data_IF_088375348634
#
_entry.id   IF_088375348634
#
_cell.length_a   1.000
_cell.length_b   1.000
_cell.length_c   1.000
_cell.angle_alpha   90.00
_cell.angle_beta   90.00
_cell.angle_gamma   90.00
#
_symmetry.space_group_name_H-M   'P 1'
#
loop_
_entity.id
_entity.type
_entity.pdbx_description
1 polymer ?
#
# COMPACT_ATOMS: atom_id res chain seq x y z
N UNK A 1 -43.67 2.93 -16.38
CA UNK A 1 -42.55 2.08 -16.08
C UNK A 1 -41.12 2.74 -15.46
N UNK A 2 -41.46 3.02 -14.04
CA UNK A 2 -39.36 4.18 -13.48
C UNK A 2 -38.85 2.81 -13.51
N UNK A 3 -37.83 2.92 -14.59
CA UNK A 3 -36.46 2.37 -13.79
C UNK A 3 -35.45 2.60 -12.97
N UNK A 4 -36.45 2.09 -11.38
CA UNK A 4 -34.80 2.66 -10.34
C UNK A 4 -33.91 2.25 -10.79
N UNK A 5 -33.19 2.87 -10.93
CA UNK A 5 -31.49 2.86 -11.25
C UNK A 5 -30.81 2.36 -9.75
N UNK A 6 -30.76 1.10 -9.70
CA UNK A 6 -29.92 0.34 -8.12
C UNK A 6 -28.66 1.50 -8.29
N UNK A 7 -28.73 2.49 -7.39
CA UNK A 7 -27.18 3.21 -7.16
C UNK A 7 -26.90 2.39 -6.04
N UNK A 8 -25.86 1.78 -7.13
CA UNK A 8 -24.55 0.75 -6.18
C UNK A 8 -24.00 1.57 -5.37
N UNK A 9 -24.26 0.75 -3.86
CA UNK A 9 -23.36 1.67 -2.60
C UNK A 9 -22.34 1.34 -2.55
N UNK A 10 -21.19 1.87 -3.55
CA UNK A 10 -20.06 2.06 -3.31
C UNK A 10 -19.59 1.90 -1.55
N UNK A 11 -18.84 0.66 -1.63
CA UNK A 11 -18.46 0.16 -0.23
C UNK A 11 -17.57 0.86 0.63
N UNK A 12 -17.33 1.31 1.53
CA UNK A 12 -16.72 2.51 1.87
C UNK A 12 -14.99 1.28 2.06
N UNK A 13 -13.83 1.83 1.68
CA UNK A 13 -12.84 1.27 2.13
C UNK A 13 -12.48 0.37 3.17
N UNK A 14 -11.66 -0.27 2.78
CA UNK A 14 -11.58 -1.34 3.59
C UNK A 14 -10.18 -1.52 3.83
N UNK A 15 -9.19 -2.31 5.15
CA UNK A 15 -7.87 -1.86 5.36
C UNK A 15 -7.95 -2.59 6.67
N UNK A 16 -6.68 -2.37 6.91
CA UNK A 16 -6.18 -3.28 8.26
C UNK A 16 -4.91 -2.22 8.89
N UNK A 17 -4.39 -1.85 9.56
CA UNK A 17 -3.15 -1.58 10.20
C UNK A 17 -2.09 -2.29 11.60
N UNK A 18 -1.33 -2.46 11.32
CA UNK A 18 -0.14 -3.38 12.93
C UNK A 18 -0.73 -2.04 13.91
N UNK A 19 -0.83 -1.00 13.89
CA UNK A 19 -0.86 -0.02 14.88
C UNK A 19 -1.37 1.14 14.83
N UNK A 20 -3.35 1.35 15.18
CA UNK A 20 -4.04 2.17 15.09
C UNK A 20 -3.40 3.27 15.59
N UNK A 21 -2.66 3.30 16.80
CA UNK A 21 -2.47 4.87 17.00
C UNK A 21 -1.22 5.42 16.31
N UNK A 22 -0.59 4.90 15.26
CA UNK A 22 -0.12 5.53 14.24
C UNK A 22 -0.34 5.60 13.06
N UNK A 23 -1.34 5.11 12.62
CA UNK A 23 -1.69 4.77 11.62
C UNK A 23 -3.13 4.17 11.35
N UNK A 24 -4.33 4.99 10.60
CA UNK A 24 -5.98 4.66 11.06
C UNK A 24 -6.24 4.48 9.55
N UNK A 25 -6.68 3.45 8.93
CA UNK A 25 -7.36 3.71 7.66
C UNK A 25 -8.86 3.39 7.62
N UNK A 26 -9.45 4.34 6.35
CA UNK A 26 -10.74 4.30 6.26
C UNK A 26 -10.87 5.28 5.03
N UNK A 27 -12.49 5.56 5.01
CA UNK A 27 -12.65 6.65 4.11
C UNK A 27 -12.31 8.20 4.44
N UNK A 28 -11.46 8.72 3.33
CA UNK A 28 -11.03 10.12 3.47
C UNK A 28 -12.63 10.72 3.50
N UNK A 29 -11.97 11.76 4.95
CA UNK A 29 -12.96 12.88 4.80
C UNK A 29 -11.88 14.34 4.86
N UNK A 30 -10.69 14.74 4.94
CA UNK A 30 -10.05 15.76 4.98
C UNK A 30 -10.37 16.42 3.87
N UNK A 31 -11.03 18.12 4.42
CA UNK A 31 -11.59 18.98 3.70
C UNK A 31 -10.42 19.23 2.33
N UNK A 32 -9.39 19.20 2.49
CA UNK A 32 -8.24 19.97 1.24
C UNK A 32 -8.03 18.49 0.18
N UNK A 33 -8.12 17.14 0.75
CA UNK A 33 -7.44 16.24 -0.39
C UNK A 33 -8.89 15.19 -1.01
N UNK A 34 -9.92 15.65 -0.91
CA UNK A 34 -11.18 15.18 -1.28
C UNK A 34 -11.80 14.32 -0.35
N UNK A 35 -12.72 13.08 -0.71
CA UNK A 35 -13.33 12.46 0.37
C UNK A 35 -14.43 11.05 -0.18
N UNK A 36 -14.06 10.02 0.06
CA UNK A 36 -14.64 9.25 -0.08
C UNK A 36 -14.04 7.46 -0.68
N UNK A 37 -12.81 8.05 -0.58
CA UNK A 37 -11.73 7.09 -1.12
C UNK A 37 -11.25 6.42 0.00
N UNK A 38 -10.06 5.49 -0.43
CA UNK A 38 -8.82 5.21 0.46
C UNK A 38 -7.99 6.62 1.07
N UNK A 39 -8.49 6.21 2.46
CA UNK A 39 -7.39 7.55 3.34
C UNK A 39 -6.49 6.96 4.36
N UNK A 40 -5.85 7.63 4.85
CA UNK A 40 -5.61 7.51 6.12
C UNK A 40 -4.90 8.60 7.21
N UNK A 41 -5.54 8.29 8.52
CA UNK A 41 -4.88 9.19 9.96
C UNK A 41 -4.10 8.79 10.61
N UNK A 42 -2.99 9.52 10.61
CA UNK A 42 -1.77 9.59 10.77
C UNK A 42 -1.72 10.23 12.37
N UNK A 43 -1.15 9.53 13.50
CA UNK A 43 -0.57 9.80 14.46
C UNK A 43 -2.14 10.28 15.43
N UNK A 44 -3.21 9.72 15.12
CA UNK A 44 -4.44 10.32 15.69
C UNK A 44 -4.53 11.56 15.59
N UNK A 45 -4.68 12.07 14.27
CA UNK A 45 -4.32 13.29 13.95
C UNK A 45 -6.04 13.70 13.86
N UNK A 46 -6.18 15.01 14.56
CA UNK A 46 -7.76 15.65 14.36
C UNK A 46 -8.14 16.29 13.31
N UNK A 47 -7.32 16.12 11.92
CA UNK A 47 -7.56 16.59 10.73
C UNK A 47 -8.69 15.54 10.03
N UNK A 48 -8.53 14.38 10.62
CA UNK A 48 -9.59 13.04 9.93
C UNK A 48 -8.25 12.45 8.67
N UNK A 49 -8.72 12.25 8.16
CA UNK A 49 -8.32 10.63 6.60
C UNK A 49 -8.04 11.34 5.78
N UNK A 50 -7.02 11.50 5.67
CA UNK A 50 -6.35 12.34 4.25
C UNK A 50 -6.29 11.05 2.80
N UNK A 51 -6.87 11.91 2.04
CA UNK A 51 -7.11 10.76 0.56
C UNK A 51 -5.59 10.56 0.17
N UNK A 52 -4.90 9.18 -0.05
CA UNK A 52 -4.07 8.56 -0.61
C UNK A 52 -3.49 8.87 -1.81
N UNK A 53 -4.25 9.20 -2.60
CA UNK A 53 -4.08 9.69 -4.22
C UNK A 53 -4.46 11.00 -4.14
N UNK A 54 -5.34 12.24 -3.66
CA UNK A 54 -5.12 13.43 -3.66
C UNK A 54 -4.14 13.88 -3.23
N UNK A 55 -4.09 13.33 -1.85
CA UNK A 55 -3.02 14.09 -0.99
C UNK A 55 -1.23 13.81 -1.32
N UNK A 56 -0.93 12.93 -0.35
CA UNK A 56 0.58 12.48 -0.53
C UNK A 56 0.97 11.72 -1.80
N UNK A 57 0.38 11.15 -2.72
CA UNK A 57 0.67 10.40 -3.80
C UNK A 57 0.55 11.47 -4.94
N UNK A 58 -0.43 12.41 -5.57
CA UNK A 58 -0.28 13.66 -6.44
C UNK A 58 0.64 14.72 -5.95
N UNK A 59 0.84 14.96 -4.52
CA UNK A 59 1.75 15.80 -4.16
C UNK A 59 3.05 15.38 -4.36
N UNK A 60 3.40 14.37 -4.27
CA UNK A 60 4.67 13.81 -4.49
C UNK A 60 5.05 13.88 -5.93
N UNK A 61 4.55 12.89 -7.02
CA UNK A 61 4.57 12.94 -8.53
C UNK A 61 4.60 13.92 -8.76
N UNK A 62 3.77 15.26 -8.52
CA UNK A 62 3.83 16.68 -9.12
C UNK A 62 5.01 17.33 -9.17
N UNK A 63 5.35 17.06 -7.82
CA UNK A 63 7.06 17.62 -7.18
C UNK A 63 8.33 16.85 -8.54
N UNK A 64 7.89 15.60 -8.25
CA UNK A 64 8.84 14.88 -9.01
C UNK A 64 9.13 15.21 -10.15
N UNK A 65 7.75 15.19 -11.15
CA UNK A 65 7.47 15.52 -12.64
C UNK A 65 8.47 16.62 -12.91
N UNK A 66 8.03 17.58 -12.04
CA UNK A 66 8.99 19.06 -12.15
C UNK A 66 10.25 19.02 -11.75
N UNK A 67 10.78 18.17 -11.11
CA UNK A 67 11.97 18.60 -10.39
C UNK A 67 13.01 17.29 -10.40
N UNK A 68 12.41 16.08 -10.62
CA UNK A 68 12.79 14.84 -10.51
C UNK A 68 12.84 14.15 -9.04
N UNK A 69 13.29 13.07 -9.06
CA UNK A 69 13.78 12.18 -7.46
C UNK A 69 14.49 12.70 -6.40
N UNK A 70 13.91 12.39 -5.22
CA UNK A 70 14.63 13.51 -4.09
C UNK A 70 14.74 14.69 -4.07
N UNK A 71 13.51 15.46 -4.88
CA UNK A 71 13.16 16.81 -4.75
C UNK A 71 12.34 17.05 -3.68
N UNK A 72 12.51 18.56 -3.26
CA UNK A 72 11.44 18.78 -2.31
C UNK A 72 10.13 19.17 -2.46
N UNK A 73 9.12 18.98 -1.87
CA UNK A 73 7.80 18.79 -2.60
C UNK A 73 7.16 20.01 -1.01
N UNK A 74 6.67 20.86 -1.79
CA UNK A 74 5.81 22.31 -1.29
C UNK A 74 4.69 22.45 -1.80
N UNK A 75 3.38 23.38 -0.92
CA UNK A 75 2.42 23.38 -0.90
C UNK A 75 1.53 23.52 -2.49
N UNK A 76 2.88 24.06 -3.48
CA UNK A 76 2.40 24.54 -4.70
C UNK A 76 2.11 22.91 -5.67
N UNK A 77 2.91 22.09 -5.30
CA UNK A 77 3.27 20.74 -5.75
C UNK A 77 1.38 20.36 -5.70
N UNK A 78 0.73 20.42 -4.40
CA UNK A 78 -0.51 20.35 -4.09
C UNK A 78 -1.46 21.16 -4.77
N UNK A 79 -1.46 21.93 -5.60
CA UNK A 79 -2.06 23.20 -6.05
C UNK A 79 -2.60 24.31 -4.69
N UNK A 80 -1.82 24.17 -3.90
CA UNK A 80 -1.86 25.20 -2.98
C UNK A 80 -0.99 26.77 -3.16
N UNK A 81 -1.38 27.61 -2.12
CA UNK A 81 -0.38 28.42 -2.10
C UNK A 81 0.98 28.86 -1.16
N UNK A 82 1.83 29.01 -1.51
CA UNK A 82 2.83 28.42 -0.73
C UNK A 82 4.55 28.09 -0.68
N UNK A 83 5.84 28.39 -0.75
CA UNK A 83 7.07 28.15 -0.94
C UNK A 83 7.59 27.37 0.44
N UNK A 84 6.73 26.94 1.43
CA UNK A 84 7.58 26.65 2.47
C UNK A 84 7.50 24.75 1.92
N UNK A 85 9.23 24.54 2.21
CA UNK A 85 9.44 22.76 2.47
C UNK A 85 8.37 21.98 3.43
N UNK A 86 8.06 20.80 2.59
CA UNK A 86 6.91 20.24 3.01
C UNK A 86 8.18 18.88 3.37
N UNK A 87 8.04 18.32 2.30
CA UNK A 87 8.73 16.69 2.29
C UNK A 87 10.05 16.68 1.05
N UNK A 88 11.08 15.83 1.26
CA UNK A 88 11.57 15.11 0.34
C UNK A 88 10.93 13.88 -0.37
N UNK A 89 10.98 13.75 -1.79
CA UNK A 89 10.11 12.75 -1.96
C UNK A 89 10.62 11.73 -3.05
N UNK A 90 10.27 10.72 -3.27
CA UNK A 90 10.33 9.72 -4.40
C UNK A 90 9.99 9.27 -4.98
N UNK A 91 9.52 8.52 -6.34
CA UNK A 91 9.00 7.71 -6.73
C UNK A 91 9.72 6.36 -7.60
N UNK A 92 9.24 5.36 -7.44
CA UNK A 92 9.89 3.85 -7.92
C UNK A 92 8.57 3.39 -9.35
N UNK A 93 8.75 2.81 -10.22
CA UNK A 93 7.55 2.04 -10.84
C UNK A 93 9.07 1.36 -11.49
N UNK A 94 10.11 0.69 -11.30
CA UNK A 94 11.03 0.41 -12.19
C UNK A 94 11.67 -0.58 -11.20
N UNK A 95 11.64 -0.77 -9.99
CA UNK A 95 12.24 -2.11 -9.16
C UNK A 95 10.89 -3.01 -9.00
N UNK A 96 9.98 -3.09 -10.04
CA UNK A 96 8.95 -4.06 -9.83
C UNK A 96 8.23 -4.67 -11.09
N UNK A 97 8.73 -4.15 -12.03
CA UNK A 97 8.79 -4.25 -13.55
C UNK A 97 9.67 -5.60 -14.11
N UNK A 98 11.06 -6.01 -13.90
CA UNK A 98 12.05 -6.61 -14.18
C UNK A 98 12.10 -8.27 -14.74
N UNK A 99 10.47 -9.02 -14.58
CA UNK A 99 10.75 -10.56 -14.27
C UNK A 99 9.27 -10.93 -14.78
N UNK A 100 8.95 -12.12 -14.90
CA UNK A 100 7.58 -13.33 -15.28
C UNK A 100 6.96 -13.43 -13.93
N UNK A 101 7.66 -12.81 -12.42
CA UNK A 101 6.72 -13.06 -11.48
C UNK A 101 6.87 -10.76 -10.95
N UNK A 102 6.90 -10.23 -11.12
CA UNK A 102 6.56 -9.01 -10.97
C UNK A 102 5.55 -8.17 -10.60
N UNK A 103 5.41 -7.77 -10.37
CA UNK A 103 4.24 -6.87 -9.58
C UNK A 103 3.52 -5.59 -10.45
N UNK A 104 2.43 -5.13 -10.81
CA UNK A 104 2.25 -4.12 -10.98
C UNK A 104 2.12 -3.05 -9.66
N UNK A 105 2.82 -2.28 -9.03
CA UNK A 105 3.31 -1.44 -8.45
C UNK A 105 3.89 -0.50 -8.25
N UNK A 106 3.46 0.99 -8.13
CA UNK A 106 4.41 2.49 -8.11
C UNK A 106 4.50 2.09 -6.43
N UNK A 107 6.09 2.39 -6.17
CA UNK A 107 6.24 3.25 -5.11
C UNK A 107 6.48 4.70 -4.88
N UNK A 108 5.92 4.98 -3.83
CA UNK A 108 6.12 6.73 -3.48
C UNK A 108 6.76 6.30 -2.42
N UNK A 109 7.81 7.26 -1.98
CA UNK A 109 8.10 7.38 -0.63
C UNK A 109 8.36 8.90 0.12
N UNK A 110 8.07 9.22 1.23
CA UNK A 110 7.60 10.54 1.40
C UNK A 110 8.51 10.52 2.57
N UNK A 111 9.38 11.66 3.13
CA UNK A 111 9.93 12.13 4.37
C UNK A 111 9.87 13.67 4.25
N UNK A 112 8.62 13.62 5.81
CA UNK A 112 8.53 15.27 6.24
C UNK A 112 9.72 16.07 6.46
N UNK A 113 10.12 16.67 6.21
CA UNK A 113 10.90 17.95 6.92
C UNK A 113 10.72 18.69 7.43
N UNK A 114 9.25 19.36 7.20
CA UNK A 114 8.23 20.64 7.58
C UNK A 114 6.92 20.13 8.10
N UNK A 115 6.47 19.88 8.85
CA UNK A 115 4.97 20.24 9.52
C UNK A 115 4.11 21.03 8.96
N UNK A 116 3.59 20.57 7.79
CA UNK A 116 2.32 21.65 7.28
C UNK A 116 1.63 21.50 8.25
N UNK A 117 0.81 23.49 8.71
CA UNK A 117 -0.41 23.36 8.98
C UNK A 117 -1.60 22.80 8.90
N UNK A 118 -1.30 21.98 7.93
CA UNK A 118 -2.69 21.53 6.71
C UNK A 118 -2.75 20.30 6.62
N UNK A 119 -1.84 19.23 7.02
CA UNK A 119 -1.92 17.91 7.21
C UNK A 119 -0.86 17.24 8.51
N UNK A 120 -1.12 16.15 8.57
CA UNK A 120 -0.66 15.61 10.05
C UNK A 120 1.01 15.35 9.82
N UNK A 121 1.30 15.50 10.79
CA UNK A 121 2.84 15.06 11.54
C UNK A 121 3.19 13.59 11.16
N UNK A 122 4.27 13.35 10.46
CA UNK A 122 5.26 12.30 10.48
C UNK A 122 6.26 12.51 10.20
N UNK A 123 7.00 11.06 10.09
CA UNK A 123 8.57 11.39 9.93
C UNK A 123 8.82 10.77 8.26
N UNK A 124 8.41 9.54 7.88
CA UNK A 124 8.22 8.59 6.95
C UNK A 124 7.14 8.05 6.14
N UNK A 125 6.52 8.27 4.92
CA UNK A 125 5.47 7.14 4.92
C UNK A 125 5.69 6.57 3.57
N UNK A 126 5.80 5.53 3.25
CA UNK A 126 5.97 4.94 1.99
C UNK A 126 4.69 3.86 1.83
N UNK A 127 4.54 3.93 0.13
CA UNK A 127 2.80 3.92 -0.38
C UNK A 127 3.86 3.47 -1.73
N UNK A 128 3.12 2.14 -1.47
CA UNK A 128 2.75 0.72 -2.45
C UNK A 128 1.32 1.34 -3.32
N UNK A 129 1.48 1.75 -4.34
CA UNK A 129 0.27 1.72 -5.43
C UNK A 129 0.54 0.39 -6.15
N UNK A 130 -1.04 -0.28 -5.75
CA UNK A 130 -1.26 -1.31 -7.13
C UNK A 130 -1.54 -0.64 -8.15
N UNK A 131 -1.49 -1.72 -9.30
CA UNK A 131 -1.79 -0.88 -10.47
C UNK A 131 -2.84 -1.61 -11.39
N UNK A 132 -3.21 -1.80 -12.65
CA UNK A 132 -4.15 -3.05 -12.86
C UNK A 132 -3.61 -3.95 -12.82
N UNK A 133 -4.72 -5.33 -13.18
CA UNK A 133 -3.85 -6.73 -13.57
C UNK A 133 -3.56 -6.49 -14.74
N UNK A 134 -2.44 -7.00 -15.51
CA UNK A 134 -1.58 -7.90 -16.44
C UNK A 134 -1.64 -9.28 -16.82
N UNK A 135 -1.73 -9.31 -17.95
CA UNK A 135 -1.35 -10.58 -18.32
C UNK A 135 -0.05 -10.45 -19.25
N UNK A 136 1.02 -10.95 -18.37
CA UNK A 136 2.40 -11.36 -18.29
C UNK A 136 3.23 -10.15 -17.85
N UNK A 137 4.12 -9.39 -18.81
CA UNK A 137 4.79 -8.54 -18.35
C UNK A 137 4.14 -7.62 -17.59
N UNK A 138 5.04 -7.04 -16.36
CA UNK A 138 4.52 -5.67 -15.59
C UNK A 138 4.58 -4.69 -16.88
N UNK A 139 3.79 -3.49 -16.97
CA UNK A 139 3.48 -2.51 -17.53
C UNK A 139 4.66 -1.42 -17.38
N UNK A 140 5.81 -0.91 -18.30
CA UNK A 140 6.54 -0.06 -17.98
C UNK A 140 6.32 0.98 -18.84
N UNK A 141 6.16 2.54 -18.33
CA UNK A 141 6.00 2.51 -16.76
C UNK A 141 4.52 1.67 -16.20
N UNK A 142 4.70 1.21 -14.85
CA UNK A 142 3.59 0.94 -13.94
C UNK A 142 2.67 1.96 -13.82
N UNK A 143 0.92 1.19 -14.63
CA UNK A 143 -0.20 2.32 -14.60
C UNK A 143 -1.51 1.97 -13.07
N UNK A 144 -0.98 2.88 -12.24
CA UNK A 144 -1.25 2.17 -10.94
C UNK A 144 -3.31 1.99 -11.22
N UNK A 145 -4.08 1.79 -10.16
CA UNK A 145 -5.52 2.15 -10.41
C UNK A 145 -5.76 3.04 -10.35
N UNK A 146 -7.44 3.56 -10.98
CA UNK A 146 -7.51 4.77 -11.24
C UNK A 146 -8.39 5.23 -9.63
N UNK A 147 -8.08 6.77 -8.91
CA UNK A 147 -9.24 6.85 -7.59
C UNK A 147 -10.51 6.52 -8.10
N UNK A 148 -11.11 5.86 -6.78
CA UNK A 148 -12.07 5.17 -6.50
C UNK A 148 -11.97 3.70 -6.92
N UNK A 149 -10.69 3.12 -7.34
CA UNK A 149 -10.55 1.83 -7.58
C UNK A 149 -9.30 1.19 -6.89
N UNK A 150 -8.12 2.59 -5.87
CA UNK A 150 -7.02 2.65 -5.87
C UNK A 150 -6.97 1.30 -4.40
N UNK A 151 -6.54 0.51 -4.31
CA UNK A 151 -5.11 -0.19 -3.31
C UNK A 151 -3.82 0.02 -3.18
N UNK A 152 -4.13 0.36 -1.90
CA UNK A 152 -2.51 0.95 -0.92
C UNK A 152 -2.26 0.35 -0.16
N UNK A 153 -0.98 0.07 0.15
CA UNK A 153 -0.53 -0.72 1.44
C UNK A 153 1.15 0.17 1.60
N UNK A 154 1.75 0.27 2.66
CA UNK A 154 2.98 0.46 3.06
C UNK A 154 3.48 0.40 4.49
N UNK A 155 4.20 1.29 4.70
CA UNK A 155 4.82 1.51 6.36
C UNK A 155 4.78 3.31 6.08
N UNK A 156 4.71 3.57 7.65
CA UNK A 156 4.64 5.19 8.50
C UNK A 156 5.30 4.90 9.46
N UNK A 157 6.64 6.06 9.80
CA UNK A 157 7.00 6.05 11.02
C UNK A 157 6.94 7.34 11.62
N UNK A 158 6.86 7.79 12.48
CA UNK A 158 6.56 8.88 13.27
C UNK A 158 7.80 10.30 13.06
N UNK A 159 7.30 11.11 13.21
CA UNK A 159 8.23 12.72 13.14
C UNK A 159 9.47 12.57 13.84
N UNK A 160 10.78 13.02 13.54
CA UNK A 160 11.72 13.03 14.34
C UNK A 160 12.11 14.51 14.45
N UNK A 161 12.60 15.14 15.80
CA UNK A 161 12.63 16.57 16.27
C UNK A 161 12.77 17.64 15.01
N UNK A 162 14.17 17.28 14.81
CA UNK A 162 14.44 18.07 13.92
C UNK A 162 15.58 17.40 12.55
N UNK A 163 14.59 17.10 11.50
CA UNK A 163 14.85 16.04 10.26
C UNK A 163 16.31 17.51 9.33
N UNK A 164 17.30 16.46 8.78
CA UNK A 164 17.57 17.25 8.05
C UNK A 164 17.38 17.15 6.42
N UNK A 165 16.96 18.68 6.08
CA UNK A 165 16.83 19.35 4.50
C UNK A 165 17.21 17.87 3.46
N UNK A 166 17.84 17.09 3.30
CA UNK A 166 18.83 15.96 2.47
C UNK A 166 19.03 14.60 3.48
N UNK A 167 18.19 14.06 3.21
CA UNK A 167 18.03 12.59 3.70
C UNK A 167 17.35 11.83 3.33
N UNK A 168 17.69 10.32 2.84
CA UNK A 168 17.14 9.14 2.74
C UNK A 168 17.19 8.22 3.87
N UNK A 169 16.80 8.98 5.07
CA UNK A 169 16.33 7.98 6.35
C UNK A 169 15.09 8.69 6.64
N UNK A 170 13.98 7.74 6.44
CA UNK A 170 12.39 7.86 6.61
C UNK A 170 12.29 7.25 8.64
N UNK A 171 13.26 7.43 8.92
CA UNK A 171 13.04 6.56 10.52
C UNK A 171 12.24 5.72 10.25
N UNK A 172 12.15 4.42 9.33
CA UNK A 172 11.39 3.09 9.56
C UNK A 172 12.60 2.41 10.60
N UNK A 173 13.34 2.92 11.08
CA UNK A 173 13.74 1.73 12.71
C UNK A 173 12.93 2.30 13.70
N UNK A 174 12.32 3.09 13.75
CA UNK A 174 11.64 3.12 15.11
C UNK A 174 10.82 2.20 15.31
N UNK A 175 10.54 1.40 16.64
CA UNK A 175 9.95 1.30 17.27
C UNK A 175 8.62 1.46 17.09
N UNK A 176 8.08 2.18 16.87
CA UNK A 176 6.74 2.80 16.45
C UNK A 176 6.54 2.82 14.61
N UNK A 177 7.41 2.09 13.98
CA UNK A 177 7.13 1.88 13.00
C UNK A 177 6.05 1.41 12.32
N UNK A 178 4.93 1.65 11.39
CA UNK A 178 3.61 0.90 11.36
C UNK A 178 3.75 0.22 10.61
N UNK A 179 3.16 -0.74 9.68
CA UNK A 179 2.24 -1.31 8.43
C UNK A 179 1.12 -1.14 8.50
N UNK A 180 0.86 -0.88 7.33
CA UNK A 180 -0.76 -0.94 6.74
C UNK A 180 -1.34 -1.18 5.61
N UNK A 181 -2.21 -1.44 5.37
CA UNK A 181 -3.13 -1.23 3.54
C UNK A 181 -4.31 -0.75 3.88
N UNK A 182 -4.78 -0.35 2.72
CA UNK A 182 -6.35 0.15 2.30
C UNK A 182 -6.59 0.35 0.92
N UNK A 183 -7.82 -0.33 0.79
CA UNK A 183 -8.23 -0.23 -0.73
C UNK A 183 -9.70 0.39 -0.65
N UNK A 184 -9.97 0.73 -2.14
CA UNK A 184 -11.08 1.02 -2.29
C UNK A 184 -11.73 -0.59 -2.93
N UNK A 185 -12.78 -0.36 -3.08
CA UNK A 185 -14.72 -1.68 -3.35
C UNK A 185 -13.58 -2.89 -2.98
N UNK A 186 -13.29 -2.85 -1.69
CA UNK A 186 -13.22 -4.32 -1.41
C UNK A 186 -14.62 -5.21 -0.87
N UNK A 187 -13.66 -6.28 -1.72
CA UNK A 187 -14.73 -7.38 -1.98
C UNK A 187 -15.93 -7.85 -0.62
N UNK A 188 -17.26 -7.87 -0.71
CA UNK A 188 -18.27 -8.31 -0.02
C UNK A 188 -18.75 -9.56 -0.61
N UNK A 189 -18.21 -10.05 -1.18
CA UNK A 189 -18.56 -11.24 -1.42
C UNK A 189 -18.00 -12.25 -2.22
N UNK A 190 -17.04 -12.65 -1.92
CA UNK A 190 -15.53 -13.96 -2.28
C UNK A 190 -15.89 -14.34 -3.49
N UNK A 191 -15.86 -14.13 -4.88
CA UNK A 191 -15.80 -14.79 -6.18
C UNK A 191 -15.35 -16.02 -6.08
N UNK A 192 -16.05 -16.83 -6.61
CA UNK A 192 -15.01 -18.45 -6.76
C UNK A 192 -13.85 -17.87 -7.46
N UNK A 193 -12.79 -18.57 -7.10
CA UNK A 193 -11.47 -18.53 -7.18
C UNK A 193 -11.02 -20.09 -7.16
N UNK A 194 -9.92 -20.20 -8.39
CA UNK A 194 -9.48 -21.73 -9.09
C UNK A 194 -7.90 -21.18 -9.44
N UNK A 195 -7.10 -21.86 -8.51
CA UNK A 195 -5.80 -21.61 -9.07
C UNK A 195 -5.83 -19.86 -9.29
N UNK A 196 -6.11 -18.74 -8.79
CA UNK A 196 -6.22 -17.48 -9.52
C UNK A 196 -4.62 -16.97 -8.73
N UNK A 197 -3.36 -16.71 -9.54
CA UNK A 197 -2.38 -16.51 -8.99
C UNK A 197 -2.09 -14.60 -8.98
N UNK A 198 -1.73 -14.12 -7.91
CA UNK A 198 -1.21 -12.77 -7.85
C UNK A 198 0.48 -12.57 -7.81
N UNK A 199 0.98 -11.77 -8.68
CA UNK A 199 1.97 -11.28 -8.19
C UNK A 199 1.90 -10.25 -7.36
N UNK A 200 3.16 -10.14 -6.48
CA UNK A 200 2.62 -9.39 -5.40
C UNK A 200 4.03 -8.81 -5.11
N UNK A 201 4.27 -7.51 -4.35
CA UNK A 201 5.15 -7.13 -4.10
C UNK A 201 5.39 -6.89 -2.47
N UNK A 202 6.15 -6.66 -1.47
CA UNK A 202 6.04 -6.24 -0.03
C UNK A 202 7.43 -5.39 0.15
N UNK A 203 7.12 -4.33 1.34
CA UNK A 203 7.54 -3.18 1.64
C UNK A 203 8.05 -3.38 3.35
N UNK A 204 9.50 -3.03 3.22
CA UNK A 204 9.82 -3.56 4.95
C UNK A 204 10.94 -2.26 4.98
N UNK A 205 10.82 -1.48 5.72
CA UNK A 205 12.10 -0.91 6.28
C UNK A 205 12.86 -0.07 5.24
N UNK A 206 11.74 0.81 4.80
CA UNK A 206 12.55 1.76 3.44
C UNK A 206 13.41 2.57 3.98
N UNK A 207 14.31 3.27 3.61
CA UNK A 207 15.10 3.92 4.45
C UNK A 207 16.17 4.10 5.12
N UNK A 208 16.37 2.44 5.73
CA UNK A 208 17.03 1.87 6.78
C UNK A 208 18.47 1.17 5.99
N UNK A 209 19.57 1.24 6.45
CA UNK A 209 20.77 0.45 4.93
C UNK A 209 20.77 0.73 4.01
N UNK A 210 21.11 -0.03 3.22
CA UNK A 210 20.82 -0.64 1.76
C UNK A 210 19.53 0.05 0.88
N UNK A 211 18.30 -0.79 1.62
CA UNK A 211 16.78 -0.02 1.24
C UNK A 211 16.58 1.00 1.21
N UNK A 212 17.09 1.69 0.09
CA UNK A 212 16.74 3.36 -0.31
C UNK A 212 15.77 3.81 -0.72
N UNK A 213 14.79 4.76 -1.04
CA UNK A 213 14.00 5.31 -1.48
C UNK A 213 14.39 5.38 -2.85
N UNK A 214 15.95 5.38 -3.45
CA UNK A 214 16.57 5.31 -4.85
C UNK A 214 16.85 4.10 -5.16
N UNK A 215 16.61 3.13 -4.50
CA UNK A 215 17.27 1.79 -4.88
C UNK A 215 16.02 1.14 -3.66
N UNK A 216 14.91 0.44 -3.72
CA UNK A 216 14.53 -0.23 -3.04
C UNK A 216 14.71 -1.66 -3.00
N UNK A 217 14.77 -2.17 -1.92
CA UNK A 217 15.07 -3.73 -1.41
C UNK A 217 13.31 -4.22 -1.07
N UNK A 218 13.06 -4.22 -2.06
CA UNK A 218 11.73 -5.14 -2.07
C UNK A 218 11.53 -6.75 -2.05
N UNK A 219 10.73 -7.02 -1.63
CA UNK A 219 10.23 -8.49 -1.14
C UNK A 219 8.55 -8.68 -2.47
N UNK A 220 9.32 -9.75 -3.25
CA UNK A 220 8.56 -10.05 -4.81
C UNK A 220 8.34 -11.73 -4.18
N UNK A 221 7.00 -12.16 -5.57
CA UNK A 221 6.63 -13.13 -5.47
C UNK A 221 5.49 -13.51 -5.91
N UNK A 222 4.64 -14.78 -5.93
CA UNK A 222 3.22 -15.02 -6.42
C UNK A 222 2.34 -15.94 -5.13
N UNK A 223 1.06 -15.48 -5.04
CA UNK A 223 0.20 -16.36 -4.31
C UNK A 223 -0.72 -16.77 -5.01
N UNK A 224 -1.05 -17.51 -4.65
CA UNK A 224 -2.50 -18.14 -5.11
C UNK A 224 -3.42 -18.49 -4.49
N UNK A 225 -4.51 -17.98 -4.59
CA UNK A 225 -5.63 -18.02 -3.86
C UNK A 225 -7.06 -19.52 -4.59
N UNK A 226 -7.35 -19.89 -3.69
CA UNK A 226 -8.49 -20.88 -4.08
C UNK A 226 -9.47 -20.04 -3.40
N UNK A 227 -10.67 -20.31 -3.70
CA UNK A 227 -11.83 -20.21 -2.75
C UNK A 227 -13.24 -20.66 -3.65
N UNK A 228 -14.18 -21.07 -2.96
CA UNK A 228 -15.12 -22.17 -3.50
C UNK A 228 -15.23 -23.67 -3.04
N UNK A 229 -15.72 -24.26 -3.76
CA UNK A 229 -16.13 -26.16 -3.54
C UNK A 229 -14.45 -26.29 -3.53
N UNK A 230 -14.11 -26.61 -2.30
CA UNK A 230 -12.67 -27.25 -2.03
C UNK A 230 -12.18 -26.49 -0.59
N UNK A 231 -10.93 -25.64 -0.61
CA UNK A 231 -9.92 -25.38 0.34
C UNK A 231 -10.03 -23.12 0.24
N UNK A 232 -10.42 -22.79 1.10
CA UNK A 232 -10.42 -21.40 0.62
C UNK A 232 -8.92 -20.99 1.41
N UNK A 233 -8.29 -21.07 0.64
CA UNK A 233 -6.58 -20.86 1.22
C UNK A 233 -6.16 -19.60 0.07
N UNK A 234 -5.05 -18.77 0.64
CA UNK A 234 -4.09 -18.18 -0.41
C UNK A 234 -2.72 -18.97 0.62
N UNK A 235 -2.13 -19.07 -0.57
CA UNK A 235 -0.72 -19.46 0.01
C UNK A 235 0.29 -19.44 -1.36
N UNK A 236 1.07 -19.32 -0.97
CA UNK A 236 2.82 -18.76 -1.76
C UNK A 236 4.03 -18.10 -0.56
N UNK A 237 4.56 -17.66 -1.11
CA UNK A 237 5.84 -16.88 -0.53
C UNK A 237 6.08 -15.41 -1.89
N UNK A 238 6.59 -14.31 -0.79
CA UNK A 238 7.27 -13.31 -1.42
C UNK A 238 8.75 -12.99 -0.60
N UNK A 239 9.69 -13.25 -1.50
CA UNK A 239 11.11 -13.15 -1.09
C UNK A 239 11.94 -11.83 -0.83
N UNK A 240 12.99 -11.68 -0.48
CA UNK A 240 13.71 -10.03 -0.77
C UNK A 240 15.56 -11.05 -0.54
N UNK A 241 15.86 -11.14 -1.41
CA UNK A 241 17.62 -11.52 -0.87
C UNK A 241 17.52 -13.21 -0.39
N UNK A 242 17.97 -13.06 0.87
CA UNK A 242 17.56 -14.17 2.05
C UNK A 242 16.55 -14.16 2.53
N UNK A 243 15.55 -13.68 2.74
CA UNK A 243 14.43 -13.55 3.54
C UNK A 243 13.00 -13.93 2.77
N UNK A 244 12.51 -14.51 3.20
CA UNK A 244 11.24 -15.26 3.02
C UNK A 244 9.90 -14.93 4.00
N UNK A 245 8.63 -13.95 3.22
CA UNK A 245 7.54 -14.34 3.87
C UNK A 245 6.69 -15.60 3.01
N UNK A 246 6.53 -16.91 4.15
CA UNK A 246 5.79 -17.94 3.48
C UNK A 246 3.71 -17.79 3.93
N UNK A 247 2.88 -18.00 3.56
CA UNK A 247 1.70 -17.36 3.23
C UNK A 247 1.75 -19.25 3.38
N UNK A 248 0.96 -19.66 4.95
CA UNK A 248 1.03 -21.13 4.84
C UNK A 248 -0.63 -21.38 5.12
N UNK A 249 -0.80 -21.06 3.90
CA UNK A 249 -2.56 -21.56 3.76
C UNK A 249 -3.36 -20.23 4.49
N UNK A 250 -3.27 -19.33 4.35
CA UNK A 250 -3.82 -18.18 5.02
C UNK A 250 -5.35 -18.48 4.34
N UNK A 251 -6.78 -18.35 5.50
CA UNK A 251 -7.67 -18.28 5.10
C UNK A 251 -8.22 -17.25 4.67
N UNK A 252 -9.18 -17.55 3.81
CA UNK A 252 -9.69 -16.61 3.07
C UNK A 252 -11.38 -16.85 3.41
N UNK A 253 -11.89 -15.78 4.25
CA UNK A 253 -13.39 -15.31 4.18
C UNK A 253 -14.28 -15.42 2.99
N UNK A 254 -15.54 -15.29 3.54
CA UNK A 254 -16.48 -14.92 2.94
C UNK A 254 -17.03 -13.41 2.09
N UNK A 255 -16.57 -12.60 2.87
CA UNK A 255 -16.21 -10.93 2.58
C UNK A 255 -15.08 -10.75 2.43
N UNK A 256 -14.12 -11.23 1.41
CA UNK A 256 -12.86 -10.60 0.54
C UNK A 256 -11.58 -10.92 1.45
N UNK A 257 -11.82 -10.87 3.10
CA UNK A 257 -10.70 -10.84 3.67
C UNK A 257 -9.70 -12.09 3.80
N UNK A 258 -8.80 -12.20 4.14
CA UNK A 258 -8.01 -13.23 4.64
C UNK A 258 -6.51 -12.86 5.87
N UNK A 259 -6.79 -14.33 6.99
CA UNK A 259 -6.32 -14.44 7.45
C UNK A 259 -5.46 -15.68 8.39
N UNK A 260 -4.34 -15.55 8.82
CA UNK A 260 -3.54 -16.29 9.05
C UNK A 260 -2.41 -16.50 9.46
N UNK A 261 -1.58 -17.89 9.70
CA UNK A 261 0.05 -17.40 9.92
C UNK A 261 1.02 -17.45 8.78
N UNK A 262 1.70 -16.67 8.70
CA UNK A 262 3.21 -16.89 7.67
C UNK A 262 4.62 -17.13 8.97
N UNK A 263 5.24 -17.33 8.18
CA UNK A 263 6.75 -17.85 8.44
C UNK A 263 7.86 -16.57 7.81
N UNK A 264 8.62 -16.52 8.81
CA UNK A 264 9.89 -15.39 7.68
C UNK A 264 11.40 -15.86 9.08
N UNK A 265 12.17 -15.67 8.89
CA UNK A 265 13.47 -16.57 9.13
C UNK A 265 13.72 -16.07 10.46
N UNK A 266 12.68 -14.77 10.84
CA UNK A 266 12.68 -14.32 12.29
C UNK A 266 11.68 -15.10 13.09
N UNK A 267 10.97 -16.07 12.83
CA UNK A 267 10.09 -16.76 13.18
C UNK A 267 8.43 -16.87 12.49
N UNK A 268 7.47 -17.27 13.34
CA UNK A 268 5.53 -16.79 12.86
C UNK A 268 5.10 -15.63 13.19
N UNK A 269 4.73 -15.21 12.15
CA UNK A 269 3.95 -14.13 12.36
C UNK A 269 2.43 -14.14 11.47
N UNK A 270 1.41 -13.13 11.92
CA UNK A 270 0.45 -13.06 11.81
C UNK A 270 0.24 -12.36 10.00
N UNK A 271 -0.56 -12.66 9.48
CA UNK A 271 -1.16 -12.13 7.71
C UNK A 271 -2.57 -11.62 7.82
N UNK A 272 -2.46 -10.63 7.60
CA UNK A 272 -4.30 -9.97 7.42
C UNK A 272 -4.31 -9.22 6.17
N UNK A 273 -5.49 -9.18 5.40
CA UNK A 273 -5.38 -8.59 4.49
C UNK A 273 -6.55 -8.96 4.17
N UNK A 274 -7.03 -8.54 2.19
CA UNK A 274 -8.29 -8.26 1.79
C UNK A 274 -8.07 -8.42 0.36
N UNK A 275 -9.18 -8.53 -0.46
CA UNK A 275 -9.07 -8.58 -1.76
C UNK A 275 -9.81 -7.05 -2.21
N UNK A 276 -9.50 -6.85 -3.21
CA UNK A 276 -10.40 -5.59 -3.90
C UNK A 276 -10.95 -5.41 -5.56
N UNK A 277 -12.20 -4.97 -5.88
CA UNK A 277 -12.15 -4.56 -7.39
C UNK A 277 -12.46 -6.17 -7.92
N UNK A 278 -13.52 -6.72 -7.04
CA UNK A 278 -13.88 -8.24 -7.86
C UNK A 278 -12.64 -9.34 -7.32
N UNK A 279 -11.75 -9.28 -6.20
CA UNK A 279 -10.34 -9.83 -6.22
C UNK A 279 -9.43 -9.49 -7.35
N UNK A 280 -9.57 -9.03 -8.46
CA UNK A 280 -8.28 -8.95 -9.17
C UNK A 280 -7.26 -8.43 -8.22
N UNK A 281 -7.30 -7.37 -7.87
CA UNK A 281 -6.10 -7.08 -6.64
C UNK A 281 -6.49 -7.24 -4.74
N UNK A 282 -5.25 -7.54 -4.47
CA UNK A 282 -5.01 -7.64 -2.65
C UNK A 282 -3.77 -6.84 -2.35
N UNK A 283 -4.47 -6.46 -1.07
CA UNK A 283 -3.53 -5.87 -0.23
C UNK A 283 -3.18 -6.41 1.31
N UNK A 284 -2.12 -6.53 2.15
CA UNK A 284 -2.23 -6.89 3.49
C UNK A 284 -0.76 -6.49 4.30
N UNK A 285 -1.19 -7.26 5.44
CA UNK A 285 0.41 -6.77 6.22
C UNK A 285 0.52 -8.15 6.70
N UNK A 286 1.92 -8.66 6.73
CA UNK A 286 2.48 -9.74 7.48
C UNK A 286 3.07 -8.54 9.00
N UNK A 287 2.78 -9.20 10.15
CA UNK A 287 2.94 -8.83 11.76
C UNK A 287 4.01 -10.06 12.27
N UNK A 288 4.71 -9.54 13.25
CA UNK A 288 5.42 -10.33 14.24
C UNK A 288 5.56 -9.20 15.42
N UNK A 289 5.90 -9.94 16.99
CA UNK A 289 5.89 -9.05 17.81
C UNK A 289 6.49 -8.29 17.92
N UNK A 290 7.86 -7.80 16.86
CA UNK A 290 8.51 -6.85 16.85
C UNK A 290 8.36 -5.71 15.30
N UNK A 291 8.13 -4.48 15.23
CA UNK A 291 8.07 -3.91 14.45
C UNK A 291 8.57 -3.40 13.16
N UNK A 292 9.79 -3.97 13.85
CA UNK A 292 10.37 -3.69 12.39
C UNK A 292 10.24 -5.02 11.16
N UNK A 293 9.84 -6.13 11.85
CA UNK A 293 10.08 -6.84 10.69
C UNK A 293 8.48 -7.38 10.07
N UNK A 294 7.64 -6.13 10.70
CA UNK A 294 6.55 -6.41 9.67
C UNK A 294 6.89 -5.82 7.89
N UNK A 295 5.50 -6.45 7.25
CA UNK A 295 5.95 -6.34 5.71
C UNK A 295 4.37 -5.84 5.40
N UNK A 296 4.15 -4.59 4.74
CA UNK A 296 3.15 -4.41 4.07
C UNK A 296 3.21 -5.16 2.85
N UNK A 297 2.19 -6.05 1.72
CA UNK A 297 2.16 -6.06 1.01
C UNK A 297 1.33 -5.80 -0.17
N UNK A 298 1.15 -5.72 -0.82
CA UNK A 298 0.23 -5.84 -2.09
C UNK A 298 0.67 -6.33 -3.65
N UNK A 299 -0.59 -6.45 -4.20
CA UNK A 299 -0.57 -7.18 -5.83
C UNK A 299 -1.48 -7.25 -6.43
N UNK A 300 -1.39 -7.43 -7.65
CA UNK A 300 -3.05 -7.58 -9.07
C UNK A 300 -2.27 -9.18 -9.11
N UNK A 301 -3.81 -9.57 -9.89
CA UNK A 301 -4.23 -10.69 -10.96
C UNK A 301 -2.97 -10.96 -11.81
N UNK A 302 -2.32 -12.11 -12.08
CA UNK A 302 -1.18 -11.98 -13.02
C UNK A 302 -1.86 -12.68 -14.82
N UNK A 303 -3.35 -12.60 -14.63
CA UNK A 303 -4.34 -13.69 -15.54
C UNK A 303 -4.19 -14.55 -15.19
N UNK A 304 -3.22 -15.14 -14.30
CA UNK A 304 -3.09 -16.93 -14.85
C UNK A 304 -4.61 -17.43 -13.43
N UNK A 305 -5.09 -18.41 -13.67
CA UNK A 305 -6.15 -19.09 -13.34
C UNK A 305 -7.07 -18.20 -13.42
N UNK A 306 -8.37 -18.49 -12.35
CA UNK A 306 -9.93 -18.43 -12.66
C UNK A 306 -10.71 -17.51 -11.82
N UNK A 307 -11.01 -16.74 -11.87
CA UNK A 307 -11.79 -15.68 -10.99
C UNK A 307 -13.30 -15.34 -11.68
N UNK A 308 -14.31 -15.87 -10.54
CA UNK A 308 -15.63 -15.73 -11.31
C UNK A 308 -16.52 -15.38 -10.01
N UNK A 309 -17.20 -14.23 -10.42
CA UNK A 309 -18.46 -13.97 -9.50
C UNK A 309 -20.02 -14.82 -9.09
#
# INVERSE_FOLDING_TARGET
MALLGSGAVVAAPAGGTSNSSGVDVGASNHFMFGGGNSGLKLNGSAMGYIDIAGGPVNGSNAAISARGDGTIMTPSDLGLFGSSKIAQVWNDTASVSGGSDTANVAINSVRQITPPFFAPQFGGLVIGQVGATSSGSPADPVVPLSVGSGVYFGEWAPAVASPVDDSTDLNMSSANRTVWYVGDNAVTSTPNMVNAQYNVVGIRQTGEGTNLPTAHELYTGTLTANYGPGTNTLTGSIDRGLETVSFDSVAINSTGGFTGSGSDAVGTGSIDGHFYNGAHELAGIYTTTNASDGVAFGGSHNGSGTITP
#
